data_IF_618861355294
#
_entry.id   IF_618861355294
#
_cell.length_a   1.000
_cell.length_b   1.000
_cell.length_c   1.000
_cell.angle_alpha   90.00
_cell.angle_beta   90.00
_cell.angle_gamma   90.00
#
_symmetry.space_group_name_H-M   'P 1'
#
loop_
_entity.id
_entity.type
_entity.pdbx_description
1 polymer ?
#
# COMPACT_ATOMS: atom_id res chain seq x y z
N UNK A 1 8.20 -65.00 -33.42
CA UNK A 1 7.13 -63.97 -32.14
C UNK A 1 8.17 -62.60 -31.80
N UNK A 2 7.85 -61.28 -33.03
CA UNK A 2 7.99 -60.05 -32.15
C UNK A 2 7.12 -58.83 -32.82
N UNK A 3 6.58 -58.60 -31.36
CA UNK A 3 5.81 -57.72 -31.08
C UNK A 3 6.41 -56.01 -31.36
N UNK A 4 5.54 -55.04 -32.16
CA UNK A 4 6.19 -54.21 -32.82
C UNK A 4 5.90 -53.15 -31.26
N UNK A 5 6.97 -52.01 -31.10
CA UNK A 5 7.08 -51.21 -29.94
C UNK A 5 6.44 -49.70 -30.47
N UNK A 6 5.05 -49.46 -28.75
CA UNK A 6 4.86 -47.84 -29.00
C UNK A 6 4.44 -46.61 -29.96
N UNK A 7 3.58 -46.49 -29.60
CA UNK A 7 3.83 -44.94 -29.91
C UNK A 7 2.68 -44.12 -29.33
N UNK A 8 2.04 -44.02 -28.21
CA UNK A 8 1.18 -42.67 -27.30
C UNK A 8 1.41 -41.30 -27.29
N UNK A 9 1.53 -40.82 -28.64
CA UNK A 9 1.33 -39.08 -28.92
C UNK A 9 0.21 -38.88 -27.88
N UNK A 10 0.85 -38.00 -26.99
CA UNK A 10 -0.16 -37.35 -25.75
C UNK A 10 -0.46 -35.80 -26.31
N UNK A 11 -1.44 -35.28 -26.45
CA UNK A 11 -1.87 -34.11 -27.22
C UNK A 11 -0.90 -32.78 -26.62
N UNK A 12 -0.16 -32.45 -27.27
CA UNK A 12 0.85 -30.90 -27.62
C UNK A 12 -0.16 -29.82 -27.57
N UNK A 13 -1.83 -30.24 -27.15
CA UNK A 13 -2.19 -28.84 -27.21
C UNK A 13 -2.45 -28.13 -26.34
N UNK A 14 -2.12 -28.31 -25.23
CA UNK A 14 -2.48 -27.78 -23.82
C UNK A 14 -1.12 -26.64 -22.81
N UNK A 15 -0.25 -26.72 -24.14
CA UNK A 15 1.20 -26.26 -23.44
C UNK A 15 0.80 -24.33 -23.86
N UNK A 16 -0.02 -23.94 -24.11
CA UNK A 16 -0.07 -22.68 -24.61
C UNK A 16 -0.93 -22.18 -23.98
N UNK A 17 -1.56 -22.33 -22.91
CA UNK A 17 -2.49 -22.35 -21.74
C UNK A 17 -1.55 -22.22 -20.64
N UNK A 18 -0.73 -22.94 -20.47
CA UNK A 18 -0.38 -23.42 -19.24
C UNK A 18 1.16 -22.35 -18.89
N UNK A 19 1.66 -21.85 -19.95
CA UNK A 19 2.75 -20.23 -19.71
C UNK A 19 1.69 -19.14 -19.35
N UNK A 20 2.98 -18.59 -18.72
CA UNK A 20 2.76 -17.56 -17.66
C UNK A 20 2.27 -16.54 -18.89
N UNK A 21 0.93 -15.99 -19.00
CA UNK A 21 0.44 -14.84 -19.36
C UNK A 21 1.37 -13.79 -19.37
N UNK A 22 1.31 -13.54 -20.77
CA UNK A 22 2.71 -11.54 -20.82
C UNK A 22 1.13 -10.95 -19.74
N UNK A 23 2.06 -9.88 -19.03
CA UNK A 23 1.11 -8.88 -18.24
C UNK A 23 0.35 -7.95 -19.32
N UNK A 24 -0.45 -7.62 -18.75
CA UNK A 24 -1.79 -7.05 -20.19
C UNK A 24 -1.11 -5.56 -19.49
N UNK A 25 -0.77 -5.07 -20.66
CA UNK A 25 -0.72 -3.51 -19.88
C UNK A 25 -1.74 -2.83 -19.33
N UNK A 26 -1.87 -2.01 -18.46
CA UNK A 26 -2.41 -1.69 -17.35
C UNK A 26 -3.19 -0.80 -18.11
N UNK A 27 -4.57 -0.42 -17.61
CA UNK A 27 -5.46 0.39 -18.93
C UNK A 27 -5.87 1.81 -17.42
N UNK A 28 -5.97 2.81 -18.12
CA UNK A 28 -7.04 3.80 -17.42
C UNK A 28 -8.51 3.99 -17.26
N UNK A 29 -8.61 3.62 -16.37
CA UNK A 29 -10.32 2.98 -16.47
C UNK A 29 -11.25 3.86 -16.65
N UNK A 30 -10.73 5.69 -16.88
CA UNK A 30 -11.54 6.46 -16.64
C UNK A 30 -11.76 6.36 -18.57
N UNK A 31 -10.61 6.26 -19.16
CA UNK A 31 -10.27 6.51 -20.53
C UNK A 31 -10.08 5.68 -21.15
N UNK A 32 -9.67 4.42 -20.80
CA UNK A 32 -9.04 3.36 -21.61
C UNK A 32 -8.06 3.85 -22.15
N UNK A 33 -7.38 4.23 -22.06
CA UNK A 33 -5.76 5.19 -22.82
C UNK A 33 -5.33 3.54 -21.93
N UNK A 34 -3.70 3.01 -22.24
CA UNK A 34 -2.84 2.01 -21.99
C UNK A 34 -1.76 3.28 -21.07
N UNK A 35 -1.51 2.73 -19.85
CA UNK A 35 -0.95 3.72 -18.95
C UNK A 35 0.67 2.70 -18.81
N UNK A 36 1.54 3.38 -18.73
CA UNK A 36 2.92 2.77 -18.24
C UNK A 36 2.74 1.68 -17.27
N UNK A 37 3.10 0.77 -16.82
CA UNK A 37 3.28 0.08 -15.51
C UNK A 37 4.46 1.05 -14.65
N UNK A 38 5.32 1.79 -14.82
CA UNK A 38 6.43 2.50 -13.81
C UNK A 38 5.83 3.76 -14.47
N UNK A 39 4.75 4.62 -13.38
CA UNK A 39 4.56 6.27 -13.31
C UNK A 39 3.10 6.19 -13.63
N UNK A 40 1.99 5.08 -14.09
CA UNK A 40 0.80 5.44 -13.79
C UNK A 40 0.41 5.86 -12.29
N UNK A 41 -0.89 7.07 -12.23
CA UNK A 41 -1.10 7.38 -11.08
C UNK A 41 -2.16 6.65 -10.78
N UNK A 42 -2.71 7.14 -9.51
CA UNK A 42 -4.39 6.25 -8.80
C UNK A 42 -4.87 7.42 -8.27
N UNK A 43 -6.46 7.54 -8.64
CA UNK A 43 -7.08 7.90 -7.77
C UNK A 43 -8.11 7.11 -6.43
N UNK A 44 -8.38 7.42 -5.57
CA UNK A 44 -9.44 6.69 -4.45
C UNK A 44 -10.92 6.93 -4.91
N UNK A 45 -11.30 5.84 -5.08
CA UNK A 45 -13.20 5.83 -5.24
C UNK A 45 -13.77 6.38 -3.30
N UNK A 46 -13.42 7.25 -2.68
CA UNK A 46 -14.00 7.32 -1.18
C UNK A 46 -14.97 6.49 -0.96
N UNK A 47 -16.26 6.45 -1.97
CA UNK A 47 -17.35 5.42 -1.11
C UNK A 47 -16.71 4.24 -1.24
N UNK A 48 -16.37 3.39 -2.25
CA UNK A 48 -15.71 1.68 -2.36
C UNK A 48 -14.70 1.98 -1.59
N UNK A 49 -13.61 2.75 -0.87
CA UNK A 49 -12.33 2.55 -0.73
C UNK A 49 -11.71 1.78 -2.00
N UNK A 50 -11.48 1.63 -3.08
CA UNK A 50 -10.94 1.43 -4.26
C UNK A 50 -9.94 2.11 -4.91
N UNK A 51 -8.97 1.84 -5.08
CA UNK A 51 -8.31 2.28 -6.18
C UNK A 51 -8.40 2.08 -7.48
N UNK A 52 -8.35 3.53 -8.17
CA UNK A 52 -8.58 3.25 -10.14
C UNK A 52 -7.18 3.75 -10.87
N UNK A 53 -7.04 2.85 -11.63
CA UNK A 53 -5.65 3.47 -12.23
C UNK A 53 -6.46 4.34 -13.10
N UNK A 54 -5.16 5.43 -12.84
CA UNK A 54 -5.61 6.67 -14.05
C UNK A 54 -4.47 7.34 -14.67
N UNK A 55 -4.49 7.68 -16.39
CA UNK A 55 -3.09 8.18 -17.09
C UNK A 55 -2.98 10.03 -16.16
N UNK A 56 -1.56 10.44 -16.31
CA UNK A 56 -1.59 11.88 -16.05
C UNK A 56 -3.16 12.56 -16.61
N UNK A 57 -3.46 12.77 -17.52
CA UNK A 57 -4.28 13.69 -17.99
C UNK A 57 -5.64 13.35 -17.42
N UNK A 58 -5.99 12.29 -16.63
CA UNK A 58 -7.40 12.00 -16.24
C UNK A 58 -7.12 12.32 -15.05
N UNK A 59 -5.59 11.75 -14.16
CA UNK A 59 -5.40 12.47 -12.90
C UNK A 59 -5.62 14.05 -12.36
N UNK A 60 -4.55 14.93 -13.23
CA UNK A 60 -5.14 16.34 -13.45
C UNK A 60 -6.05 17.08 -13.53
N UNK A 61 -7.73 15.69 -13.52
CA UNK A 61 -9.00 16.43 -13.26
C UNK A 61 -9.35 16.42 -12.33
N UNK A 62 -9.01 15.60 -11.65
CA UNK A 62 -9.32 15.24 -10.26
C UNK A 62 -8.71 15.70 -9.05
N UNK A 63 -7.39 16.22 -9.38
CA UNK A 63 -6.35 17.20 -8.20
C UNK A 63 -7.09 18.73 -8.33
N UNK A 64 -7.99 19.02 -8.94
CA UNK A 64 -8.35 20.35 -8.78
C UNK A 64 -9.40 20.32 -7.91
N UNK A 65 -9.26 21.64 -6.90
CA UNK A 65 -10.30 21.81 -5.73
C UNK A 65 -11.71 22.20 -6.75
N UNK A 66 -12.66 21.08 -6.65
CA UNK A 66 -13.99 21.41 -6.88
C UNK A 66 -14.31 21.28 -8.05
N UNK A 67 -13.47 20.24 -8.90
CA UNK A 67 -13.90 19.12 -10.20
C UNK A 67 -14.00 18.10 -9.42
N UNK A 68 -13.85 17.13 -8.08
CA UNK A 68 -13.76 16.30 -7.68
C UNK A 68 -15.15 16.44 -7.37
N UNK A 69 -16.22 15.71 -8.37
CA UNK A 69 -17.67 15.07 -8.09
C UNK A 69 -17.45 14.38 -6.66
N UNK A 70 -17.51 13.99 -5.42
CA UNK A 70 -16.72 14.02 -4.43
C UNK A 70 -16.28 12.81 -4.07
N UNK A 71 -16.58 11.02 -4.99
CA UNK A 71 -16.20 10.38 -5.38
C UNK A 71 -15.16 9.68 -5.52
N UNK A 72 -14.61 10.52 -6.48
CA UNK A 72 -12.78 10.57 -7.16
C UNK A 72 -11.98 11.14 -6.37
N UNK A 73 -11.13 10.82 -5.68
CA UNK A 73 -9.62 11.72 -5.60
C UNK A 73 -8.65 11.37 -5.77
N UNK A 74 -7.54 12.32 -6.45
CA UNK A 74 -6.13 11.94 -6.82
C UNK A 74 -5.33 11.56 -5.27
N UNK A 75 -4.49 10.47 -5.55
CA UNK A 75 -3.58 10.08 -5.07
C UNK A 75 -2.46 10.95 -5.30
N UNK A 76 -2.31 11.85 -3.69
CA UNK A 76 -1.18 13.28 -3.70
C UNK A 76 0.47 11.92 -4.21
N UNK A 77 1.51 12.61 -4.40
CA UNK A 77 3.06 11.88 -4.56
C UNK A 77 3.96 12.25 -3.65
N UNK A 78 3.53 12.74 -2.63
CA UNK A 78 4.12 13.36 -1.14
C UNK A 78 4.76 12.50 -0.35
N UNK A 79 5.96 12.26 0.11
CA UNK A 79 6.27 11.44 0.98
C UNK A 79 6.69 12.32 1.88
N UNK A 80 6.45 11.95 3.50
CA UNK A 80 6.89 12.47 4.50
C UNK A 80 7.75 12.17 5.86
N UNK A 81 8.68 12.37 6.68
CA UNK A 81 8.59 11.66 7.78
C UNK A 81 9.78 12.75 8.77
N UNK A 82 8.86 12.09 10.04
CA UNK A 82 8.98 12.78 11.27
C UNK A 82 10.18 12.20 11.90
N UNK A 83 11.59 12.21 12.37
CA UNK A 83 12.26 11.00 12.77
C UNK A 83 12.87 12.01 14.36
N UNK A 84 11.22 12.63 14.62
CA UNK A 84 11.19 13.22 15.96
C UNK A 84 9.88 12.31 16.67
N UNK A 85 9.04 12.07 16.07
CA UNK A 85 8.58 10.68 16.14
C UNK A 85 8.53 9.44 16.77
N UNK A 86 8.04 9.19 18.13
CA UNK A 86 8.64 8.30 19.05
C UNK A 86 7.45 7.19 19.02
N UNK A 87 7.19 6.25 18.83
CA UNK A 87 6.26 4.94 19.07
C UNK A 87 7.44 4.74 19.97
N UNK A 88 6.66 4.09 21.52
CA UNK A 88 7.55 3.22 22.17
C UNK A 88 6.80 1.25 22.06
N UNK A 89 7.54 0.79 22.36
CA UNK A 89 7.24 -0.74 22.13
C UNK A 89 5.77 -1.06 22.72
N UNK A 90 5.57 -0.28 24.11
CA UNK A 90 4.49 -0.58 24.83
C UNK A 90 3.24 -0.15 23.60
N UNK A 91 3.17 1.64 23.63
CA UNK A 91 2.11 1.73 22.10
C UNK A 91 2.05 1.08 20.84
N UNK A 92 2.98 0.44 20.18
CA UNK A 92 3.16 -0.93 19.32
C UNK A 92 1.88 -1.98 20.04
N UNK A 93 2.29 -2.65 21.19
CA UNK A 93 1.85 -3.57 21.65
C UNK A 93 0.02 -3.57 21.43
N UNK A 94 -0.35 -1.92 21.93
CA UNK A 94 -1.59 -1.72 21.84
C UNK A 94 -2.35 -1.92 20.57
N UNK A 95 -1.63 -1.39 19.48
CA UNK A 95 -1.77 -1.83 18.19
C UNK A 95 -2.78 -3.49 17.81
N UNK A 96 -1.82 -4.06 18.42
CA UNK A 96 -2.23 -5.60 18.50
C UNK A 96 -2.74 -6.41 16.95
N UNK A 97 -1.28 -5.64 16.24
CA UNK A 97 -0.88 -5.81 14.84
C UNK A 97 0.46 -7.06 15.11
N UNK A 98 0.50 -8.23 14.47
CA UNK A 98 1.24 -9.48 14.22
C UNK A 98 2.58 -9.34 13.85
N UNK A 99 2.70 -8.23 12.96
CA UNK A 99 3.38 -8.35 12.29
C UNK A 99 4.06 -6.59 12.34
N UNK A 100 5.97 -6.58 11.82
CA UNK A 100 6.58 -4.86 11.82
C UNK A 100 5.69 -4.39 10.85
N UNK A 101 4.79 -4.38 10.65
CA UNK A 101 4.53 -3.28 9.48
C UNK A 101 2.64 -2.59 9.63
N UNK A 102 2.68 -1.95 9.66
CA UNK A 102 1.04 -1.12 9.63
C UNK A 102 1.04 0.37 8.42
N UNK A 103 -0.14 0.27 8.07
CA UNK A 103 -0.26 1.68 7.77
C UNK A 103 -2.02 2.51 8.19
N UNK A 104 -2.28 3.29 8.77
CA UNK A 104 -3.15 4.18 9.13
C UNK A 104 -3.84 5.36 7.98
N UNK A 105 -5.19 5.07 7.98
CA UNK A 105 -5.52 6.69 7.35
C UNK A 105 -6.38 7.04 7.72
N UNK A 106 -7.13 8.17 7.13
CA UNK A 106 -8.46 8.41 8.07
C UNK A 106 -9.55 8.40 6.87
N UNK A 107 -10.28 7.57 6.85
CA UNK A 107 -11.76 7.10 6.57
C UNK A 107 -12.48 8.50 6.45
N UNK A 108 -12.52 9.10 5.37
CA UNK A 108 -13.50 10.54 5.36
C UNK A 108 -15.28 10.22 5.40
N UNK A 109 -15.68 9.35 5.05
CA UNK A 109 -16.93 8.78 5.20
C UNK A 109 -17.08 7.91 6.35
N UNK A 110 -16.49 7.71 7.03
CA UNK A 110 -17.21 6.50 8.35
C UNK A 110 -16.73 7.85 9.06
N UNK A 111 -15.90 8.66 8.97
CA UNK A 111 -15.14 9.77 10.38
C UNK A 111 -14.19 9.10 11.18
N UNK A 112 -13.41 7.87 10.45
CA UNK A 112 -12.47 6.84 11.55
C UNK A 112 -11.42 6.73 11.07
N UNK A 113 -10.40 6.64 11.93
CA UNK A 113 -8.89 6.22 11.72
C UNK A 113 -9.48 4.36 11.38
N UNK A 114 -8.59 3.88 10.07
CA UNK A 114 -8.15 2.57 9.76
C UNK A 114 -6.82 2.26 10.13
N UNK A 115 -6.31 1.12 11.08
CA UNK A 115 -5.53 0.64 10.68
C UNK A 115 -5.81 -0.55 9.59
N UNK A 116 -4.58 -0.86 9.18
CA UNK A 116 -4.40 -1.95 8.14
C UNK A 116 -2.75 -2.42 8.18
N UNK A 117 -3.14 -3.63 8.07
CA UNK A 117 -1.23 -4.77 8.18
C UNK A 117 -1.70 -5.39 6.89
N UNK A 118 -0.14 -6.04 6.16
CA UNK A 118 -0.43 -7.10 5.23
C UNK A 118 -0.45 -8.63 6.15
N UNK A 119 -1.18 -9.52 5.35
CA UNK A 119 -1.62 -10.93 5.77
C UNK A 119 -1.62 -11.80 4.51
N UNK A 120 -1.75 -12.95 4.56
CA UNK A 120 -2.18 -13.95 3.71
C UNK A 120 -2.99 -14.20 2.92
N UNK A 121 -3.74 -12.96 3.62
CA UNK A 121 -5.46 -12.54 2.96
C UNK A 121 -5.65 -11.14 2.50
N UNK A 122 -4.51 -10.63 2.09
CA UNK A 122 -4.37 -8.96 1.43
C UNK A 122 -3.96 -8.27 3.22
N UNK A 123 -4.83 -7.07 2.90
CA UNK A 123 -5.00 -5.98 4.00
C UNK A 123 -5.90 -6.30 4.90
N UNK A 124 -5.83 -7.05 6.35
CA UNK A 124 -6.47 -7.10 7.47
C UNK A 124 -6.87 -5.77 8.00
N UNK A 125 -7.66 -5.45 8.58
CA UNK A 125 -7.95 -4.62 9.58
C UNK A 125 -7.84 -5.11 10.72
N UNK A 126 -6.79 -3.75 11.59
CA UNK A 126 -7.10 -4.45 13.04
C UNK A 126 -8.29 -3.36 13.66
N UNK A 127 -8.81 -4.14 14.42
CA UNK A 127 -10.26 -3.61 15.46
C UNK A 127 -9.70 -2.81 16.27
N UNK A 128 -9.03 -1.15 16.30
CA UNK A 128 -8.59 -0.38 17.47
C UNK A 128 -9.67 0.35 18.04
N UNK A 129 -9.69 0.72 19.50
CA UNK A 129 -10.59 1.65 19.81
C UNK A 129 -10.09 3.21 19.70
N UNK A 130 -10.86 4.27 20.03
CA UNK A 130 -10.85 5.72 19.79
C UNK A 130 -9.28 6.24 20.60
N UNK A 131 -9.12 4.99 21.71
CA UNK A 131 -8.27 6.21 22.85
C UNK A 131 -6.94 5.41 22.19
N UNK A 132 -7.24 4.21 21.95
CA UNK A 132 -5.72 3.68 21.42
C UNK A 132 -5.27 4.05 20.56
N UNK A 133 -6.04 4.88 19.30
CA UNK A 133 -5.38 5.76 18.56
C UNK A 133 -4.95 7.23 19.16
N UNK A 134 -5.59 8.09 19.80
CA UNK A 134 -5.07 9.11 20.51
C UNK A 134 -3.89 8.83 21.01
N UNK A 135 -3.50 7.96 21.58
CA UNK A 135 -2.30 7.18 22.37
C UNK A 135 -1.04 6.83 21.39
N UNK A 136 -1.75 6.28 20.49
CA UNK A 136 -0.53 5.98 19.36
C UNK A 136 -0.46 6.87 18.53
N UNK A 137 -1.17 7.39 17.47
CA UNK A 137 -1.42 8.79 16.49
C UNK A 137 -1.31 9.58 16.77
N UNK A 138 -2.16 10.25 18.10
CA UNK A 138 -3.01 11.51 18.56
C UNK A 138 -1.79 12.67 18.41
N UNK A 139 -0.65 12.77 18.30
CA UNK A 139 0.51 13.76 18.64
C UNK A 139 1.63 13.70 17.57
N UNK A 140 1.08 13.15 16.24
CA UNK A 140 2.19 12.68 15.74
C UNK A 140 1.98 14.27 14.53
N UNK A 141 3.18 14.80 14.46
CA UNK A 141 3.42 16.54 13.39
C UNK A 141 2.49 15.74 12.08
N UNK A 142 2.77 13.97 12.21
CA UNK A 142 2.39 13.85 10.54
C UNK A 142 0.88 13.73 10.12
N UNK A 143 0.59 13.29 11.37
CA UNK A 143 -1.08 13.04 11.77
C UNK A 143 -2.06 13.93 11.14
N UNK A 144 -1.18 15.57 11.42
CA UNK A 144 -2.50 16.71 11.36
C UNK A 144 -1.94 17.04 10.19
N UNK A 145 -0.96 16.43 8.91
CA UNK A 145 -0.91 16.47 7.66
C UNK A 145 -1.71 15.50 6.75
N UNK A 146 -2.21 14.64 7.49
CA UNK A 146 -2.48 13.84 7.16
C UNK A 146 -3.91 13.77 6.02
N UNK A 147 -3.99 13.93 4.77
CA UNK A 147 -4.82 14.16 3.86
C UNK A 147 -6.01 12.45 4.31
N UNK A 148 -7.32 12.56 4.40
CA UNK A 148 -7.99 11.52 4.51
C UNK A 148 -8.15 10.86 3.37
N UNK A 149 -8.65 9.75 3.17
CA UNK A 149 -8.57 8.69 2.29
C UNK A 149 -7.15 8.54 1.12
N UNK A 150 -6.68 9.31 0.82
CA UNK A 150 -5.55 9.45 -0.52
C UNK A 150 -4.09 9.57 0.18
N UNK A 151 -4.24 9.45 1.52
CA UNK A 151 -2.73 8.86 2.11
C UNK A 151 -2.60 8.53 3.75
N UNK A 152 -1.67 7.83 3.96
CA UNK A 152 -1.35 7.16 5.10
C UNK A 152 -0.28 7.02 5.80
N UNK A 153 -0.27 7.18 7.04
CA UNK A 153 0.73 7.19 8.01
C UNK A 153 1.34 5.69 7.92
N UNK A 154 2.58 5.27 7.32
CA UNK A 154 3.00 3.89 7.41
C UNK A 154 3.96 3.75 8.40
N UNK A 155 3.86 2.44 9.38
CA UNK A 155 4.61 2.36 10.57
C UNK A 155 5.64 1.55 10.07
N UNK A 156 6.64 1.06 10.79
CA UNK A 156 7.93 -0.18 10.42
C UNK A 156 8.35 -0.25 12.13
N UNK A 157 7.66 -1.19 12.31
CA UNK A 157 9.04 -2.03 13.74
C UNK A 157 10.17 -2.15 13.26
N UNK A 158 11.30 -1.97 13.69
CA UNK A 158 12.64 -2.28 13.67
C UNK A 158 13.65 -2.31 14.98
N UNK A 159 14.17 -3.04 15.49
CA UNK A 159 15.43 -2.89 16.28
C UNK A 159 15.11 -1.97 17.98
N UNK A 160 13.88 -2.14 18.52
CA UNK A 160 13.76 -1.48 19.52
C UNK A 160 13.08 0.05 19.29
N UNK A 161 12.64 0.17 17.67
CA UNK A 161 12.36 1.76 17.45
C UNK A 161 11.17 1.50 16.24
N UNK A 162 9.88 2.56 16.11
CA UNK A 162 9.42 2.74 14.94
C UNK A 162 9.17 3.97 14.14
N UNK A 163 9.42 3.57 12.88
CA UNK A 163 9.77 4.50 11.87
C UNK A 163 8.16 4.84 11.19
N UNK A 164 7.83 6.07 11.02
CA UNK A 164 6.73 6.65 10.91
C UNK A 164 6.71 7.60 9.57
N UNK A 165 6.00 7.54 8.71
CA UNK A 165 6.29 7.97 7.04
C UNK A 165 4.94 8.34 6.93
N UNK A 166 4.70 9.26 6.35
CA UNK A 166 2.90 9.94 5.35
C UNK A 166 3.74 9.65 3.82
N UNK A 167 2.80 9.01 3.75
CA UNK A 167 2.81 8.21 1.97
C UNK A 167 1.60 8.86 0.99
N UNK A 168 1.64 8.51 0.28
CA UNK A 168 0.68 8.01 -1.09
C UNK A 168 -0.02 6.71 -0.33
N UNK A 169 -1.78 6.72 -0.51
CA UNK A 169 -2.24 5.20 0.04
C UNK A 169 -2.41 4.51 -0.91
N UNK A 170 -1.93 4.64 -1.89
CA UNK A 170 -1.92 3.76 -3.06
C UNK A 170 -0.20 2.30 -2.79
N UNK A 171 0.60 3.31 -2.31
CA UNK A 171 1.91 2.29 -2.07
C UNK A 171 1.68 1.35 -0.99
N UNK A 172 0.75 1.52 -0.25
CA UNK A 172 0.37 0.86 0.98
C UNK A 172 -0.31 -0.50 0.64
N UNK A 173 -1.09 -0.12 -0.49
CA UNK A 173 -1.81 -1.14 -1.22
C UNK A 173 -0.88 -1.71 -1.79
N UNK A 174 -0.15 -1.35 -2.84
CA UNK A 174 1.57 -2.32 -3.31
C UNK A 174 1.88 -2.71 -2.43
N UNK A 175 2.44 -2.56 -1.47
CA UNK A 175 3.12 -3.17 -0.31
C UNK A 175 2.36 -4.68 0.01
N UNK A 176 0.88 -4.31 0.52
CA UNK A 176 0.08 -5.47 1.10
C UNK A 176 -0.17 -6.25 -0.25
N UNK A 177 -0.54 -6.14 -1.56
CA UNK A 177 -0.09 -7.34 -2.78
C UNK A 177 1.12 -7.93 -2.84
N UNK A 178 2.04 -7.14 -2.86
CA UNK A 178 3.81 -7.83 -2.67
C UNK A 178 3.47 -8.90 -1.75
N UNK A 179 3.85 -8.40 -0.55
CA UNK A 179 3.57 -9.41 0.72
C UNK A 179 3.04 -10.30 0.39
N UNK A 180 2.00 -10.14 0.00
CA UNK A 180 0.54 -11.55 -0.53
C UNK A 180 0.96 -12.42 -1.73
N UNK A 181 1.84 -11.76 -2.28
CA UNK A 181 2.40 -12.96 -3.80
C UNK A 181 3.53 -13.48 -2.94
N UNK A 182 4.31 -12.94 -2.30
CA UNK A 182 5.67 -13.28 -1.71
C UNK A 182 5.36 -13.73 -0.20
N UNK A 183 4.29 -14.49 0.40
CA UNK A 183 3.96 -14.81 1.47
C UNK A 183 4.21 -16.69 1.36
N UNK A 184 5.19 -16.57 1.82
CA UNK A 184 5.66 -18.01 2.29
C UNK A 184 5.33 -18.53 3.68
N UNK A 185 4.72 -19.56 4.35
CA UNK A 185 4.67 -20.21 5.52
C UNK A 185 3.91 -19.12 6.81
N UNK A 186 4.74 -18.68 7.83
CA UNK A 186 3.92 -18.10 8.74
C UNK A 186 4.86 -16.83 9.17
N UNK A 187 5.63 -17.00 8.54
CA UNK A 187 7.04 -15.69 9.10
C UNK A 187 6.95 -14.66 7.60
N UNK A 188 6.63 -15.24 6.63
CA UNK A 188 6.95 -14.42 4.82
C UNK A 188 8.19 -14.88 4.24
N UNK A 189 9.21 -15.83 5.28
CA UNK A 189 10.37 -16.26 4.87
C UNK A 189 11.17 -15.20 4.25
N UNK A 190 12.78 -15.31 3.78
CA UNK A 190 13.44 -14.52 3.38
C UNK A 190 13.47 -13.42 2.30
N UNK A 191 12.15 -14.11 1.42
CA UNK A 191 12.19 -13.14 0.40
C UNK A 191 10.79 -12.16 0.83
N UNK A 192 9.73 -12.71 1.77
CA UNK A 192 8.63 -10.88 2.30
C UNK A 192 9.86 -10.31 3.01
N UNK A 193 10.93 -10.94 3.67
CA UNK A 193 11.99 -9.92 4.50
C UNK A 193 12.26 -9.04 3.51
N UNK A 194 12.75 -9.74 2.28
CA UNK A 194 13.97 -8.58 1.64
C UNK A 194 12.93 -7.97 0.10
N UNK A 195 11.67 -8.03 0.60
CA UNK A 195 10.82 -7.24 -0.83
C UNK A 195 10.66 -6.28 0.67
N UNK A 196 10.17 -6.16 1.64
CA UNK A 196 10.06 -5.66 2.58
C UNK A 196 10.94 -4.53 3.05
N UNK A 197 12.44 -4.73 3.02
CA UNK A 197 13.49 -4.02 3.15
C UNK A 197 13.28 -3.14 1.93
N UNK A 198 13.66 -3.83 1.11
CA UNK A 198 14.08 -2.88 -0.62
C UNK A 198 12.60 -1.85 -0.96
N UNK A 199 11.16 -2.41 -0.14
CA UNK A 199 10.27 -1.16 -0.13
C UNK A 199 10.67 0.07 0.85
N UNK A 200 11.22 0.35 1.95
CA UNK A 200 11.55 0.75 2.93
C UNK A 200 12.14 1.89 2.83
N UNK A 201 13.49 1.04 1.48
CA UNK A 201 14.64 1.88 1.13
C UNK A 201 14.13 2.54 0.23
N UNK A 202 13.00 2.64 -1.03
CA UNK A 202 12.52 3.07 -1.61
C UNK A 202 11.66 4.04 -0.71
N UNK A 203 11.33 3.92 -0.08
CA UNK A 203 10.25 4.85 1.09
C UNK A 203 10.93 6.16 1.72
N UNK A 204 12.42 5.72 1.80
CA UNK A 204 13.27 6.34 3.23
C UNK A 204 14.39 7.78 1.72
N UNK A 205 14.22 6.67 0.84
CA UNK A 205 14.77 7.68 -0.87
C UNK A 205 13.85 8.77 -1.13
N UNK A 206 12.54 8.70 -1.06
CA UNK A 206 11.48 9.93 -1.75
C UNK A 206 10.83 10.71 -0.61
N UNK A 207 11.34 10.14 0.44
CA UNK A 207 10.48 10.81 2.11
C UNK A 207 11.78 12.18 2.73
N UNK A 208 10.79 13.14 2.34
CA UNK A 208 11.38 14.42 3.30
C UNK A 208 10.99 14.34 4.62
N UNK A 209 12.33 14.60 5.13
CA UNK A 209 12.23 15.53 6.55
C UNK A 209 11.04 16.79 6.93
N UNK A 210 10.33 16.46 7.63
CA UNK A 210 9.68 17.49 7.88
C UNK A 210 9.91 18.58 8.65
N UNK A 211 10.11 19.95 7.64
CA UNK A 211 10.47 20.89 8.55
C UNK A 211 10.03 21.16 9.65
N UNK A 212 11.21 21.72 10.67
CA UNK A 212 11.27 21.69 12.25
C UNK A 212 10.53 23.18 12.39
N UNK A 213 9.26 23.17 12.55
CA UNK A 213 8.57 24.55 12.70
C UNK A 213 9.54 25.14 13.30
N UNK A 214 9.42 26.59 12.94
CA UNK A 214 10.51 27.43 13.49
C UNK A 214 10.04 28.29 14.39
N UNK A 215 10.19 28.06 15.83
CA UNK A 215 10.04 28.71 16.82
C UNK A 215 10.19 30.02 16.14
N UNK A 216 8.73 31.00 16.67
CA UNK A 216 8.78 32.12 16.46
C UNK A 216 7.82 32.99 17.67
#
# INVERSE_FOLDING_TARGET
MNGPGARTGGPRGLRRFAGPRPPRPETCELCGVAVAEDGHRHLVETEKRTLVCACTACALLFDRPGAATGRLRTVPDRYLTDPGHRLDEAAWELLRIPVGVAFFFRNAALDRLVALYPSPAGATESELDPETWQTVLGAGRLSDLLEPDVEALLLRRSEGHTECYLVPIDICYELVGRMRLLWQGFDGGAEARAALREFFERVERRARVLAQDGVR
#
